data_IF_331034353657
#
_entry.id   IF_331034353657
#
_cell.length_a   1.000
_cell.length_b   1.000
_cell.length_c   1.000
_cell.angle_alpha   90.00
_cell.angle_beta   90.00
_cell.angle_gamma   90.00
#
_symmetry.space_group_name_H-M   'P 1'
#
loop_
_entity.id
_entity.type
_entity.pdbx_description
1 polymer ?
#
# COMPACT_ATOMS: atom_id res chain seq x y z
N UNK A 1 41.27 17.07 7.39
CA UNK A 1 40.12 16.59 6.41
C UNK A 1 39.58 15.04 6.99
N UNK A 2 40.44 13.94 7.11
CA UNK A 2 39.48 12.79 7.33
C UNK A 2 39.54 12.69 9.29
N UNK A 3 40.05 13.25 10.26
CA UNK A 3 40.06 13.23 11.29
C UNK A 3 38.80 14.25 11.77
N UNK A 4 38.06 14.76 10.72
CA UNK A 4 37.11 15.85 10.99
C UNK A 4 35.64 15.08 10.57
N UNK A 5 35.88 13.98 9.89
CA UNK A 5 34.76 13.23 9.99
C UNK A 5 34.50 12.45 10.46
N UNK A 6 35.33 11.90 10.99
CA UNK A 6 35.41 10.74 12.12
C UNK A 6 34.45 11.52 13.23
N UNK A 7 34.29 12.73 13.65
CA UNK A 7 33.68 13.32 14.86
C UNK A 7 32.15 13.75 14.62
N UNK A 8 31.72 13.67 13.41
CA UNK A 8 30.47 14.08 12.65
C UNK A 8 29.50 12.57 12.54
N UNK A 9 28.74 12.51 11.53
CA UNK A 9 28.08 11.24 10.85
C UNK A 9 28.57 10.13 11.44
N UNK A 10 29.39 9.67 11.23
CA UNK A 10 30.36 8.25 11.62
C UNK A 10 29.89 7.48 13.25
N UNK A 11 29.66 8.79 14.12
CA UNK A 11 29.85 8.93 15.63
C UNK A 11 28.44 8.63 15.79
N UNK A 12 27.39 9.58 15.10
CA UNK A 12 25.66 9.56 15.24
C UNK A 12 25.69 8.04 14.60
N UNK A 13 26.06 7.75 13.38
CA UNK A 13 25.71 6.19 12.84
C UNK A 13 25.95 5.51 14.07
N UNK A 14 27.59 5.24 14.64
CA UNK A 14 27.50 4.28 15.34
C UNK A 14 26.98 4.12 16.51
N UNK A 15 26.63 5.76 17.40
CA UNK A 15 25.60 5.81 18.00
C UNK A 15 24.14 5.11 17.83
N UNK A 16 23.85 5.60 16.64
CA UNK A 16 22.81 4.79 16.77
C UNK A 16 22.99 3.41 16.26
N UNK A 17 23.71 2.90 15.83
CA UNK A 17 23.69 1.17 16.06
C UNK A 17 23.56 0.83 17.01
N UNK A 18 24.67 1.51 18.20
CA UNK A 18 24.91 0.62 18.99
C UNK A 18 23.76 1.10 20.42
N UNK A 19 22.92 2.25 19.70
CA UNK A 19 21.65 2.13 20.64
C UNK A 19 20.49 1.59 20.03
N UNK A 20 20.82 1.00 18.76
CA UNK A 20 19.94 -0.12 18.34
C UNK A 20 19.71 -1.66 18.96
N UNK A 21 21.51 -1.66 19.02
CA UNK A 21 21.45 -3.05 20.02
C UNK A 21 21.38 -3.06 21.25
N UNK A 22 21.59 -1.73 22.27
CA UNK A 22 20.83 -1.65 23.22
C UNK A 22 19.03 -1.47 23.32
N UNK A 23 18.67 -1.17 22.61
CA UNK A 23 17.23 -0.73 22.20
C UNK A 23 16.47 -2.26 21.68
N UNK A 24 17.34 -2.71 21.00
CA UNK A 24 17.00 -4.23 20.68
C UNK A 24 17.57 -5.38 21.73
N UNK A 25 17.28 -5.30 22.91
CA UNK A 25 17.24 -6.41 23.97
C UNK A 25 16.44 -7.14 23.71
N UNK A 26 16.09 -7.88 22.96
CA UNK A 26 14.79 -8.99 22.65
C UNK A 26 14.36 -9.40 24.06
N UNK A 27 12.77 -8.65 24.24
CA UNK A 27 12.13 -9.32 25.20
C UNK A 27 11.72 -10.89 24.46
N UNK A 28 12.36 -11.42 25.33
CA UNK A 28 12.26 -13.43 24.81
C UNK A 28 10.78 -13.46 24.24
N UNK A 29 10.54 -14.23 23.64
CA UNK A 29 9.17 -14.17 23.10
C UNK A 29 8.20 -13.26 22.78
N UNK A 30 8.68 -12.15 22.40
CA UNK A 30 7.85 -11.11 21.81
C UNK A 30 7.72 -11.25 19.98
N UNK A 31 6.63 -11.49 19.43
CA UNK A 31 6.46 -11.41 18.04
C UNK A 31 7.02 -10.04 17.07
N UNK A 32 7.61 -9.96 16.50
CA UNK A 32 8.51 -8.85 15.69
C UNK A 32 6.94 -7.71 15.00
N UNK A 33 5.87 -8.60 15.47
CA UNK A 33 4.50 -7.70 14.90
C UNK A 33 3.88 -7.28 16.41
N UNK A 34 4.47 -7.22 17.34
CA UNK A 34 3.85 -6.52 18.53
C UNK A 34 3.83 -4.90 18.83
N UNK A 35 2.49 -5.01 18.87
CA UNK A 35 2.74 -3.15 18.77
C UNK A 35 3.70 -2.22 19.48
N UNK A 36 4.25 -1.57 18.90
CA UNK A 36 5.46 -0.65 19.54
C UNK A 36 4.43 0.89 20.29
N UNK A 37 5.08 1.50 20.94
CA UNK A 37 5.01 2.53 21.92
C UNK A 37 5.34 3.85 21.13
N UNK A 38 4.54 4.33 20.21
CA UNK A 38 4.78 5.61 19.34
C UNK A 38 5.70 6.99 20.37
N UNK A 39 6.20 7.41 19.65
CA UNK A 39 6.85 8.59 20.00
C UNK A 39 5.93 9.67 20.56
N UNK A 40 4.56 9.67 19.66
CA UNK A 40 4.10 10.38 20.08
C UNK A 40 2.56 10.24 19.93
N UNK A 41 1.67 11.24 21.02
CA UNK A 41 0.46 10.48 20.77
C UNK A 41 -0.12 10.42 19.63
N UNK A 42 -0.56 8.92 18.87
CA UNK A 42 -1.31 8.57 17.64
C UNK A 42 -2.83 9.08 17.46
N UNK A 43 -2.73 10.28 16.69
CA UNK A 43 -4.21 10.05 16.19
C UNK A 43 -5.13 9.55 15.03
N UNK A 44 -4.04 8.59 14.47
CA UNK A 44 -4.76 7.76 13.38
C UNK A 44 -3.94 6.33 13.81
N UNK A 45 -4.86 5.23 13.96
CA UNK A 45 -4.28 3.76 14.30
C UNK A 45 -4.04 2.93 12.19
N UNK A 46 -4.59 2.95 12.08
CA UNK A 46 -4.66 2.35 10.93
C UNK A 46 -4.34 3.23 9.47
N UNK A 47 -4.14 2.55 8.35
CA UNK A 47 -3.82 3.73 6.82
C UNK A 47 -4.59 2.44 6.00
N UNK A 48 -5.29 3.32 5.12
CA UNK A 48 -6.31 2.11 4.23
C UNK A 48 -5.31 3.53 2.91
N UNK A 49 -4.47 2.78 1.74
CA UNK A 49 -3.78 3.68 0.81
C UNK A 49 -4.52 3.02 -0.46
N UNK A 50 -4.95 4.06 -1.33
CA UNK A 50 -5.95 3.69 -2.23
C UNK A 50 -5.32 3.70 -3.67
N UNK A 51 -4.02 3.73 -3.93
CA UNK A 51 -3.25 3.46 -4.99
C UNK A 51 -3.76 3.78 -5.96
N UNK A 52 -3.57 4.97 -6.79
CA UNK A 52 -4.38 4.69 -7.88
C UNK A 52 -3.29 4.35 -9.32
N UNK A 53 -3.13 3.54 -9.96
CA UNK A 53 -2.12 3.33 -11.45
C UNK A 53 -2.04 4.07 -12.10
N UNK A 54 -1.29 4.57 -12.63
CA UNK A 54 -1.02 5.76 -13.75
C UNK A 54 -1.66 7.13 -13.39
N UNK A 55 -1.59 7.39 -12.42
CA UNK A 55 -2.07 8.64 -11.50
C UNK A 55 -3.12 9.40 -11.98
N UNK A 56 -4.06 9.80 -11.15
CA UNK A 56 -5.45 10.51 -11.24
C UNK A 56 -4.66 11.46 -12.01
N UNK A 57 -4.92 12.11 -13.12
CA UNK A 57 -5.16 13.47 -13.93
C UNK A 57 -5.14 14.49 -13.10
N UNK A 58 -4.45 15.44 -12.02
CA UNK A 58 -4.50 16.34 -11.16
C UNK A 58 -5.49 17.15 -11.83
N UNK A 59 -5.34 17.98 -12.69
CA UNK A 59 -5.86 19.15 -13.75
C UNK A 59 -7.59 18.89 -14.08
N UNK A 60 -7.20 17.42 -13.81
CA UNK A 60 -8.74 16.52 -14.13
C UNK A 60 -9.60 16.14 -13.30
N UNK A 61 -9.43 16.59 -11.83
CA UNK A 61 -9.88 16.24 -10.61
C UNK A 61 -9.97 17.22 -9.13
N UNK A 62 -8.82 17.73 -8.78
CA UNK A 62 -9.08 18.53 -7.93
C UNK A 62 -8.24 19.63 -8.15
N UNK A 63 -7.79 20.01 -9.10
CA UNK A 63 -6.98 21.40 -9.33
C UNK A 63 -7.02 22.01 -10.62
N UNK A 64 -8.48 22.64 -10.59
CA UNK A 64 -8.66 23.34 -12.28
C UNK A 64 -7.66 24.30 -12.45
N UNK A 65 -7.49 24.14 -13.48
CA UNK A 65 -6.27 25.14 -14.50
C UNK A 65 -7.65 26.48 -15.26
N UNK A 66 -8.05 27.20 -15.31
CA UNK A 66 -8.70 28.09 -16.20
C UNK A 66 -8.09 28.51 -17.61
N UNK A 67 -6.24 27.94 -17.30
CA UNK A 67 -5.67 28.60 -18.55
C UNK A 67 -5.84 27.50 -19.31
N UNK A 68 -5.86 26.17 -19.06
CA UNK A 68 -5.87 24.99 -19.81
C UNK A 68 -7.25 25.33 -20.74
N UNK A 69 -8.43 25.94 -20.10
CA UNK A 69 -9.28 26.54 -21.17
C UNK A 69 -9.14 27.54 -21.77
N UNK A 70 -8.48 28.54 -21.57
CA UNK A 70 -8.68 29.68 -22.44
C UNK A 70 -7.96 28.86 -23.72
N UNK A 71 -6.78 28.01 -23.73
CA UNK A 71 -5.53 27.88 -24.05
C UNK A 71 -5.96 26.76 -25.08
N UNK A 72 -7.24 25.98 -25.20
CA UNK A 72 -7.45 24.90 -25.57
C UNK A 72 -7.59 24.86 -26.71
N UNK A 73 -6.75 23.54 -27.49
CA UNK A 73 -6.47 23.73 -29.13
C UNK A 73 -5.45 24.05 -29.12
N UNK A 74 -4.94 25.38 -28.46
CA UNK A 74 -3.07 25.69 -28.91
C UNK A 74 -2.00 24.92 -28.75
N UNK A 75 -0.54 25.07 -29.48
CA UNK A 75 0.30 24.85 -28.96
C UNK A 75 0.78 25.47 -27.52
N UNK A 76 0.94 24.13 -26.71
CA UNK A 76 1.58 24.60 -25.26
C UNK A 76 2.43 25.94 -25.44
N UNK A 77 2.34 26.87 -24.60
CA UNK A 77 3.46 28.19 -24.73
C UNK A 77 5.12 28.24 -23.87
N UNK A 78 4.84 26.82 -23.00
CA UNK A 78 5.10 26.55 -22.07
C UNK A 78 6.99 25.81 -22.73
N UNK A 79 7.95 26.24 -21.88
CA UNK A 79 9.04 25.12 -21.97
C UNK A 79 8.42 24.03 -21.53
N UNK A 80 8.80 22.61 -22.85
CA UNK A 80 8.56 21.32 -22.53
C UNK A 80 9.65 20.35 -21.88
N UNK A 81 10.55 19.73 -20.68
CA UNK A 81 11.20 19.09 -20.39
C UNK A 81 11.39 18.01 -21.55
N UNK A 82 12.22 17.32 -21.95
CA UNK A 82 12.27 16.15 -22.88
C UNK A 82 11.19 15.25 -21.91
N UNK A 83 10.20 14.77 -23.30
CA UNK A 83 9.80 13.06 -22.69
C UNK A 83 10.30 11.72 -23.49
N UNK A 84 9.94 10.79 -23.41
CA UNK A 84 9.87 9.81 -24.29
C UNK A 84 9.22 9.99 -25.40
N UNK A 85 8.60 10.62 -25.70
CA UNK A 85 7.56 10.95 -27.21
C UNK A 85 8.00 12.05 -27.53
N UNK A 86 7.75 12.25 -28.70
CA UNK A 86 7.93 13.54 -29.25
C UNK A 86 7.13 14.28 -30.11
N UNK A 87 5.73 13.94 -29.71
CA UNK A 87 4.41 14.28 -30.00
C UNK A 87 3.75 14.55 -28.90
N UNK A 88 3.40 16.07 -28.55
CA UNK A 88 2.67 16.03 -27.29
C UNK A 88 1.30 16.88 -27.75
N UNK A 89 1.01 17.11 -28.95
CA UNK A 89 -0.23 17.49 -29.49
C UNK A 89 -0.48 19.31 -28.68
N UNK A 90 -1.62 19.34 -28.47
CA UNK A 90 -1.77 20.98 -28.21
C UNK A 90 -2.32 20.80 -26.94
N UNK A 91 -2.85 21.95 -26.27
CA UNK A 91 -3.13 22.21 -24.67
C UNK A 91 -4.60 21.72 -24.89
N UNK A 92 -5.26 20.63 -24.08
CA UNK A 92 -6.30 19.66 -23.49
C UNK A 92 -6.58 20.74 -22.47
N UNK A 93 -8.07 21.40 -22.49
CA UNK A 93 -8.91 21.66 -21.43
C UNK A 93 -9.13 19.69 -20.98
N UNK A 94 -9.58 20.52 -19.32
CA UNK A 94 -10.37 19.10 -18.47
C UNK A 94 -11.54 18.91 -19.56
N UNK A 95 -11.99 17.59 -20.07
CA UNK A 95 -13.47 17.88 -20.38
C UNK A 95 -14.39 17.08 -19.43
N UNK A 96 -14.02 17.57 -17.70
CA UNK A 96 -15.13 17.42 -16.48
C UNK A 96 -15.09 19.07 -16.12
N UNK A 97 -16.41 19.08 -15.52
CA UNK A 97 -16.88 20.45 -15.18
C UNK A 97 -16.34 20.33 -13.49
N UNK A 98 -15.81 21.61 -12.95
CA UNK A 98 -15.86 21.66 -11.18
C UNK A 98 -16.71 22.17 -10.92
N UNK A 99 -17.29 22.27 -9.52
CA UNK A 99 -17.82 22.55 -8.36
C UNK A 99 -16.93 23.19 -7.32
N UNK A 100 -17.19 23.83 -6.63
CA UNK A 100 -16.80 23.60 -5.32
C UNK A 100 -18.03 23.52 -4.17
N UNK A 101 -17.10 22.08 -3.69
CA UNK A 101 -17.92 21.59 -2.58
C UNK A 101 -17.34 21.64 -1.07
N UNK A 102 -18.26 21.36 -0.04
CA UNK A 102 -18.08 21.67 1.54
C UNK A 102 -18.21 23.24 2.00
N UNK A 103 -17.59 23.31 2.76
CA UNK A 103 -17.89 24.23 3.77
C UNK A 103 -16.19 24.95 3.20
N UNK A 104 -14.90 24.50 3.24
CA UNK A 104 -13.90 24.48 2.81
C UNK A 104 -13.98 25.17 1.14
N UNK A 105 -14.72 25.10 1.07
CA UNK A 105 -14.60 25.06 -0.60
C UNK A 105 -13.87 24.55 -1.70
N UNK A 106 -13.68 23.22 -1.88
CA UNK A 106 -12.73 22.77 -2.52
C UNK A 106 -13.01 22.05 -3.76
N UNK A 107 -13.18 22.91 -4.33
CA UNK A 107 -12.96 22.15 -5.75
C UNK A 107 -13.14 21.11 -6.39
N UNK A 108 -13.83 20.20 -6.79
CA UNK A 108 -14.09 19.12 -7.07
C UNK A 108 -14.25 18.75 -8.57
N UNK A 109 -14.24 17.90 -9.86
CA UNK A 109 -14.36 17.91 -10.88
C UNK A 109 -15.67 16.74 -10.84
N UNK A 110 -16.74 16.71 -11.39
CA UNK A 110 -17.68 15.68 -11.98
C UNK A 110 -16.96 14.23 -12.36
N UNK A 111 -16.35 14.17 -12.16
CA UNK A 111 -15.25 12.36 -12.02
C UNK A 111 -15.62 12.07 -11.24
N UNK A 112 -15.52 12.94 -9.93
CA UNK A 112 -15.52 12.42 -8.53
C UNK A 112 -16.73 12.57 -7.62
N UNK A 113 -18.05 12.47 -7.84
CA UNK A 113 -18.96 12.86 -7.19
C UNK A 113 -19.14 12.35 -6.01
N UNK A 114 -18.87 11.34 -5.49
CA UNK A 114 -19.33 10.61 -4.18
C UNK A 114 -18.07 11.28 -3.59
N UNK A 115 -16.63 11.25 -3.84
CA UNK A 115 -15.47 11.84 -3.02
C UNK A 115 -16.21 13.16 -2.62
N UNK A 116 -16.50 14.44 -3.47
CA UNK A 116 -17.21 15.44 -3.25
C UNK A 116 -17.69 15.67 -2.08
N UNK A 117 -18.06 14.82 -1.32
CA UNK A 117 -19.27 14.96 -0.49
C UNK A 117 -18.24 15.26 1.01
N UNK A 118 -17.19 14.28 0.58
CA UNK A 118 -16.36 14.19 1.67
C UNK A 118 -14.98 15.55 1.63
N UNK A 119 -14.89 16.26 0.67
CA UNK A 119 -13.82 16.98 0.95
C UNK A 119 -13.38 17.52 2.38
N UNK A 120 -14.75 18.74 3.23
CA UNK A 120 -14.31 18.59 4.32
C UNK A 120 -13.18 17.63 5.55
N UNK A 121 -13.29 16.52 5.02
CA UNK A 121 -12.83 15.49 6.05
C UNK A 121 -11.41 15.14 4.62
N UNK A 122 -10.90 16.29 4.21
CA UNK A 122 -9.82 15.63 3.04
C UNK A 122 -8.99 16.30 3.27
N UNK A 123 -7.17 16.36 3.24
CA UNK A 123 -6.81 17.33 2.84
C UNK A 123 -6.21 17.01 1.45
N UNK A 124 -6.10 17.52 0.71
CA UNK A 124 -6.10 18.03 -0.75
C UNK A 124 -4.63 19.28 -1.01
N UNK A 125 -3.18 17.86 -1.15
CA UNK A 125 -1.94 18.56 -1.24
C UNK A 125 -1.71 18.71 -3.02
N UNK A 126 -1.69 19.85 -3.34
CA UNK A 126 -1.92 19.96 -4.75
C UNK A 126 -0.10 20.51 -5.53
N UNK A 127 0.50 20.52 -4.19
CA UNK A 127 1.91 21.00 -4.55
C UNK A 127 2.60 19.33 -4.54
N UNK A 128 2.56 18.55 -4.39
CA UNK A 128 2.85 17.14 -5.06
C UNK A 128 4.41 17.30 -6.27
N UNK A 129 5.40 16.93 -6.04
CA UNK A 129 6.01 16.81 -7.29
C UNK A 129 6.87 15.33 -7.35
N UNK A 130 7.60 14.86 -8.65
CA UNK A 130 8.23 13.72 -8.31
C UNK A 130 9.41 14.04 -9.55
N UNK A 131 10.69 13.34 -9.53
CA UNK A 131 11.54 13.65 -10.04
C UNK A 131 11.61 12.55 -10.82
N UNK A 132 10.67 11.81 -11.44
CA UNK A 132 10.82 10.86 -11.69
C UNK A 132 9.80 10.72 -12.85
N UNK A 133 10.07 10.75 -14.50
CA UNK A 133 9.05 10.82 -15.23
C UNK A 133 8.11 9.49 -15.94
N UNK A 134 9.29 8.40 -15.38
CA UNK A 134 9.11 6.97 -15.98
C UNK A 134 7.94 6.35 -15.13
N UNK A 135 7.35 5.53 -15.40
CA UNK A 135 6.25 4.49 -14.42
C UNK A 135 6.89 3.88 -12.92
N UNK A 136 7.80 3.03 -13.56
CA UNK A 136 8.66 1.96 -12.50
C UNK A 136 9.25 2.58 -11.55
N UNK A 137 10.35 3.59 -11.89
CA UNK A 137 10.84 4.79 -10.56
C UNK A 137 10.00 5.68 -10.32
N UNK A 138 8.92 6.15 -10.71
CA UNK A 138 7.95 6.74 -10.10
C UNK A 138 7.21 5.95 -9.08
N UNK A 139 6.78 4.97 -9.17
CA UNK A 139 6.53 4.02 -8.36
C UNK A 139 6.89 3.58 -6.85
N UNK A 140 8.31 3.11 -7.54
CA UNK A 140 9.07 2.67 -5.94
C UNK A 140 9.36 4.53 -5.14
N UNK A 141 9.76 5.30 -6.18
CA UNK A 141 9.51 6.86 -5.39
C UNK A 141 8.41 7.13 -4.74
N UNK A 142 7.34 7.01 -4.69
CA UNK A 142 6.22 7.06 -4.23
C UNK A 142 5.80 5.91 -3.09
N UNK A 143 6.31 4.73 -3.44
CA UNK A 143 5.96 3.66 -2.36
C UNK A 143 7.20 3.64 -1.35
N UNK A 144 8.45 4.19 -1.70
CA UNK A 144 9.85 3.87 -0.96
C UNK A 144 10.70 5.24 -0.61
N UNK A 145 10.22 6.39 -1.57
CA UNK A 145 10.65 7.48 -1.54
C UNK A 145 11.98 7.35 -1.67
N UNK A 146 12.12 6.61 -3.04
CA UNK A 146 13.91 6.67 -3.61
C UNK A 146 13.21 5.92 -5.15
N UNK A 147 13.63 6.51 -6.04
CA UNK A 147 13.49 5.83 -7.23
C UNK A 147 14.17 4.54 -7.81
N UNK A 148 14.65 3.34 -6.82
CA UNK A 148 15.27 2.77 -7.24
C UNK A 148 14.60 1.39 -6.31
N UNK A 149 14.33 0.36 -6.95
CA UNK A 149 14.55 -0.76 -6.15
C UNK A 149 15.51 -0.95 -4.73
N UNK A 150 15.13 -1.49 -3.86
CA UNK A 150 15.47 -2.38 -2.61
C UNK A 150 15.47 -0.99 -1.28
N UNK A 151 14.47 -0.18 -1.27
CA UNK A 151 14.11 0.46 -0.38
C UNK A 151 13.32 -0.18 0.58
N UNK A 152 12.82 0.13 1.69
CA UNK A 152 11.86 -0.62 2.44
C UNK A 152 10.10 0.25 1.56
N UNK A 153 9.13 -0.13 1.56
CA UNK A 153 7.92 0.70 1.28
C UNK A 153 7.49 1.27 3.17
N UNK A 154 6.52 2.37 2.38
CA UNK A 154 5.75 2.56 3.59
C UNK A 154 5.01 1.56 4.82
N UNK A 155 4.51 0.86 3.96
CA UNK A 155 3.65 -0.07 5.09
C UNK A 155 4.65 -0.95 5.68
N UNK A 156 6.38 -1.41 5.04
CA UNK A 156 7.01 -1.90 5.70
C UNK A 156 7.55 -0.95 7.11
N UNK A 157 7.99 0.12 6.76
CA UNK A 157 8.32 0.69 7.45
C UNK A 157 7.45 1.35 9.02
N UNK A 158 6.09 1.47 8.35
CA UNK A 158 4.67 1.71 9.67
C UNK A 158 4.95 0.27 10.03
N UNK A 159 4.82 -1.26 9.79
CA UNK A 159 4.90 -2.49 10.69
C UNK A 159 6.03 -2.39 11.29
N UNK A 160 7.61 -2.01 11.02
CA UNK A 160 8.99 -2.09 11.60
C UNK A 160 8.89 -0.96 12.81
N UNK A 161 8.27 0.18 12.54
CA UNK A 161 7.72 1.13 13.40
C UNK A 161 7.35 1.05 14.90
N UNK A 162 5.74 0.50 14.23
CA UNK A 162 4.55 0.47 15.14
C UNK A 162 4.22 -0.81 15.53
N UNK A 163 4.39 -2.18 14.70
CA UNK A 163 4.24 -2.86 15.08
C UNK A 163 2.61 -3.13 14.07
N UNK A 164 1.50 -4.18 14.69
CA UNK A 164 0.34 -4.00 14.21
C UNK A 164 -0.20 -4.58 15.60
N UNK A 165 -1.64 -3.91 15.49
CA UNK A 165 -2.32 -4.68 16.96
C UNK A 165 -3.65 -6.04 16.27
N UNK A 166 -3.35 -6.12 15.19
CA UNK A 166 -3.78 -7.75 14.56
C UNK A 166 -2.56 -8.78 14.81
N UNK A 167 -2.45 -10.00 15.35
CA UNK A 167 -1.57 -10.83 15.41
C UNK A 167 -1.72 -12.17 14.48
N UNK A 168 -2.71 -11.99 14.16
CA UNK A 168 -3.36 -13.25 12.74
C UNK A 168 -3.28 -12.89 11.71
N UNK A 169 -3.17 -11.64 11.38
CA UNK A 169 -3.25 -10.97 9.52
C UNK A 169 -1.85 -10.44 9.70
N UNK A 170 -1.18 -10.22 8.74
CA UNK A 170 0.22 -9.31 8.30
C UNK A 170 -0.26 -7.80 8.89
N UNK A 171 -0.01 -7.24 9.39
CA UNK A 171 0.54 -5.63 9.59
C UNK A 171 0.65 -5.09 8.62
N UNK A 172 0.94 -5.38 7.42
CA UNK A 172 0.82 -4.76 5.73
C UNK A 172 0.27 -5.47 4.66
N UNK A 173 -0.69 -5.46 4.44
CA UNK A 173 -1.49 -5.98 3.03
C UNK A 173 -1.49 -5.23 2.33
N UNK A 174 -1.33 -6.02 0.51
CA UNK A 174 -1.67 -5.37 -0.31
C UNK A 174 -2.70 -6.07 -0.87
N UNK A 175 -4.56 -5.75 -1.47
CA UNK A 175 -4.96 -6.57 -1.91
C UNK A 175 -4.95 -5.97 -3.79
N UNK A 176 -4.48 -6.75 -4.48
CA UNK A 176 -4.78 -6.90 -5.49
C UNK A 176 -5.92 -6.94 -6.11
N UNK A 177 -6.19 -6.10 -6.53
CA UNK A 177 -7.29 -5.62 -7.57
C UNK A 177 -7.25 -6.13 -8.97
N UNK A 178 -6.01 -6.76 -9.13
CA UNK A 178 -5.58 -7.49 -10.54
C UNK A 178 -4.85 -6.89 -11.49
N UNK A 179 -4.03 -5.44 -10.82
CA UNK A 179 -2.82 -5.07 -11.22
C UNK A 179 -2.03 -5.17 -9.99
N UNK A 180 -0.69 -5.57 -10.48
CA UNK A 180 0.61 -5.37 -10.10
C UNK A 180 1.31 -4.04 -10.86
N UNK A 181 1.17 -2.63 -10.47
CA UNK A 181 1.92 -1.66 -10.66
C UNK A 181 3.75 -2.05 -11.42
N UNK A 182 3.76 -1.35 -12.08
CA UNK A 182 5.55 -1.16 -12.88
C UNK A 182 6.21 -1.46 -11.79
N UNK A 183 6.98 -1.93 -11.80
CA UNK A 183 8.41 -2.29 -10.40
C UNK A 183 7.65 -3.77 -9.76
N UNK A 184 6.93 -3.97 -9.76
CA UNK A 184 6.48 -5.08 -9.53
C UNK A 184 6.20 -5.25 -8.00
N UNK A 185 6.37 -6.88 -7.37
CA UNK A 185 5.90 -6.77 -5.78
C UNK A 185 7.61 -5.89 -4.99
N UNK A 186 8.48 -5.40 -5.70
CA UNK A 186 9.61 -4.45 -4.94
C UNK A 186 8.79 -3.36 -4.49
N UNK A 187 8.02 -2.93 -5.25
CA UNK A 187 7.00 -1.44 -4.43
C UNK A 187 6.46 -1.81 -3.45
N UNK A 188 6.20 -2.97 -2.72
CA UNK A 188 5.70 -3.27 -1.56
C UNK A 188 7.17 -4.23 -0.63
N UNK A 189 8.55 -4.28 -0.37
CA UNK A 189 8.96 -4.90 -0.03
C UNK A 189 9.59 -4.15 0.79
N UNK A 190 10.06 -5.02 1.65
CA UNK A 190 11.00 -4.94 3.12
C UNK A 190 12.41 -3.89 2.79
N UNK A 191 12.75 -4.39 2.03
CA UNK A 191 14.37 -3.84 1.19
C UNK A 191 15.21 -3.76 2.43
N UNK A 192 16.06 -2.85 2.99
CA UNK A 192 17.10 -3.62 3.97
C UNK A 192 16.22 -3.98 5.21
N UNK A 193 15.22 -4.29 5.84
CA UNK A 193 14.39 -4.40 6.66
C UNK A 193 14.08 -5.76 6.88
N UNK A 194 14.06 -6.13 8.02
CA UNK A 194 13.42 -8.19 7.53
C UNK A 194 12.70 -8.42 7.14
N UNK A 195 12.35 -9.25 6.70
CA UNK A 195 11.71 -9.98 5.34
C UNK A 195 10.61 -10.15 5.69
N UNK A 196 10.10 -10.15 7.16
CA UNK A 196 8.52 -10.17 8.17
C UNK A 196 7.85 -8.90 7.99
N UNK A 197 8.55 -7.93 7.45
CA UNK A 197 7.77 -6.66 7.63
C UNK A 197 7.09 -6.18 6.00
N UNK A 198 7.45 -6.91 5.10
CA UNK A 198 7.36 -7.18 3.56
C UNK A 198 5.45 -6.64 3.44
N UNK A 199 4.99 -6.96 2.74
CA UNK A 199 3.43 -6.87 2.47
C UNK A 199 3.32 -8.62 2.51
N UNK A 200 2.14 -8.79 2.84
CA UNK A 200 1.20 -9.49 1.98
C UNK A 200 0.46 -9.60 0.95
N UNK A 201 0.36 -10.14 0.14
CA UNK A 201 -0.72 -9.84 -1.11
C UNK A 201 -1.08 -10.42 -1.56
N UNK A 202 -2.93 -10.00 -1.26
CA UNK A 202 -4.00 -11.00 -1.52
C UNK A 202 -4.76 -10.44 -2.86
N UNK A 203 -5.34 -11.84 -3.10
CA UNK A 203 -5.91 -11.78 -4.77
C UNK A 203 -7.77 -11.24 -4.25
N UNK A 204 -8.27 -10.11 -4.47
CA UNK A 204 -9.82 -10.11 -4.58
C UNK A 204 -10.24 -11.29 -4.86
N UNK A 205 -9.96 -12.38 -4.98
CA UNK A 205 -10.58 -13.92 -5.25
C UNK A 205 -10.62 -14.84 -4.50
N UNK A 206 -10.96 -15.77 -4.22
CA UNK A 206 -10.29 -17.23 -4.13
C UNK A 206 -9.94 -18.24 -4.70
N UNK A 207 -8.56 -18.71 -4.30
CA UNK A 207 -7.71 -18.33 -3.15
C UNK A 207 -7.69 -17.00 -2.79
N UNK A 208 -7.65 -15.98 -1.99
CA UNK A 208 -7.03 -14.84 -1.77
C UNK A 208 -5.49 -14.97 -1.41
N UNK A 209 -4.69 -16.53 -0.70
CA UNK A 209 -3.51 -16.40 -0.61
C UNK A 209 -3.09 -17.67 -1.42
N UNK A 210 -1.92 -18.16 -1.33
CA UNK A 210 -1.34 -19.53 -1.83
C UNK A 210 -1.29 -19.98 -0.39
N UNK A 211 -1.45 -21.64 -0.47
CA UNK A 211 -1.72 -22.63 0.68
C UNK A 211 -2.61 -21.76 2.05
N UNK A 212 -3.30 -20.99 1.88
CA UNK A 212 -4.63 -20.75 2.64
C UNK A 212 -5.22 -22.01 3.61
N UNK A 213 -5.96 -22.39 2.47
CA UNK A 213 -6.42 -24.34 3.14
C UNK A 213 -4.99 -24.77 4.00
N UNK A 214 -5.43 -25.57 4.59
CA UNK A 214 -4.50 -26.71 5.51
C UNK A 214 -4.56 -27.70 4.71
N UNK A 215 -3.56 -28.26 4.47
CA UNK A 215 -2.91 -29.78 3.63
C UNK A 215 -3.40 -30.88 4.53
N UNK A 216 -2.74 -31.23 6.00
CA UNK A 216 -3.44 -31.83 7.15
C UNK A 216 -4.95 -32.20 7.25
N UNK A 217 -4.61 -33.63 7.44
CA UNK A 217 -5.96 -34.16 7.53
C UNK A 217 -7.29 -33.99 8.95
N UNK A 218 -6.05 -32.99 9.52
CA UNK A 218 -6.91 -32.54 10.97
C UNK A 218 -6.26 -31.29 11.45
N UNK A 219 -6.97 -30.59 12.13
CA UNK A 219 -6.03 -29.34 13.07
C UNK A 219 -5.34 -30.47 13.95
N UNK A 220 -5.63 -31.14 15.04
CA UNK A 220 -4.66 -32.10 15.68
C UNK A 220 -3.18 -31.85 14.65
N UNK A 221 -3.57 -32.67 13.93
CA UNK A 221 -2.03 -33.04 13.14
C UNK A 221 -1.76 -31.37 12.77
N UNK A 222 -2.28 -30.67 12.53
CA UNK A 222 -1.18 -29.46 11.74
C UNK A 222 -0.10 -29.08 12.69
N UNK A 223 -1.31 -28.86 14.39
CA UNK A 223 -0.66 -28.32 15.99
C UNK A 223 0.36 -29.18 16.48
N UNK A 224 0.30 -30.37 15.69
CA UNK A 224 1.85 -31.79 16.13
C UNK A 224 2.65 -31.20 15.43
N UNK A 225 2.65 -31.00 14.19
CA UNK A 225 3.61 -30.58 13.00
C UNK A 225 4.31 -29.11 13.41
N UNK A 226 3.13 -28.20 13.52
CA UNK A 226 3.28 -26.85 14.08
C UNK A 226 4.49 -26.89 15.50
N UNK A 227 4.00 -27.74 16.56
CA UNK A 227 4.96 -27.79 17.53
C UNK A 227 6.37 -28.51 17.21
N UNK A 228 6.73 -29.61 16.53
CA UNK A 228 7.77 -30.38 15.91
C UNK A 228 8.42 -29.12 15.07
N UNK A 229 7.75 -28.27 14.27
CA UNK A 229 8.47 -27.38 13.79
C UNK A 229 9.34 -26.22 14.71
N UNK A 230 8.43 -26.03 15.67
CA UNK A 230 9.00 -24.79 16.51
C UNK A 230 10.42 -25.28 17.65
N UNK A 231 9.59 -26.77 17.68
CA UNK A 231 11.50 -27.32 18.70
C UNK A 231 12.49 -27.45 17.61
N UNK A 232 12.44 -27.79 16.23
CA UNK A 232 13.57 -27.65 15.75
C UNK A 232 13.70 -26.54 15.54
N UNK A 233 13.16 -25.38 15.24
CA UNK A 233 14.00 -23.94 14.59
C UNK A 233 14.51 -23.26 16.11
N UNK A 234 13.90 -24.08 17.53
CA UNK A 234 14.38 -23.67 18.29
C UNK A 234 15.93 -24.17 18.37
N UNK A 235 16.26 -25.54 18.13
CA UNK A 235 17.48 -25.79 18.32
C UNK A 235 18.40 -24.91 17.15
N UNK A 236 17.90 -24.93 15.86
CA UNK A 236 18.41 -24.03 15.01
C UNK A 236 19.17 -23.06 15.33
N UNK A 237 17.90 -21.94 15.85
CA UNK A 237 18.82 -20.80 16.86
C UNK A 237 19.53 -20.86 17.98
N UNK A 238 19.43 -21.74 18.58
CA UNK A 238 20.41 -22.10 19.77
C UNK A 238 22.35 -22.49 19.16
N UNK A 239 22.04 -23.03 18.02
CA UNK A 239 23.07 -23.01 17.54
C UNK A 239 23.77 -22.10 16.47
N UNK A 240 22.93 -21.62 15.78
CA UNK A 240 23.31 -20.17 14.77
C UNK A 240 23.29 -18.78 15.33
N UNK A 241 22.34 -18.75 17.10
CA UNK A 241 22.23 -17.36 17.32
C UNK A 241 21.58 -16.73 16.81
N UNK A 242 21.40 -15.38 16.58
CA UNK A 242 20.19 -14.55 15.59
C UNK A 242 20.49 -14.08 14.42
N UNK A 243 19.66 -15.06 13.74
CA UNK A 243 19.86 -14.50 12.09
C UNK A 243 18.51 -14.46 11.66
N UNK A 244 18.21 -13.09 11.28
CA UNK A 244 17.10 -11.89 10.44
C UNK A 244 16.12 -13.03 9.54
N UNK A 245 17.20 -13.73 8.92
CA UNK A 245 16.44 -14.39 7.35
C UNK A 245 16.03 -15.71 8.34
N UNK A 246 16.52 -16.23 8.98
CA UNK A 246 15.75 -17.39 9.40
C UNK A 246 14.53 -17.40 10.68
N UNK A 247 14.86 -16.39 11.43
CA UNK A 247 13.70 -15.31 11.97
C UNK A 247 12.82 -15.02 11.24
N UNK A 248 12.89 -14.11 10.75
CA UNK A 248 11.42 -13.92 9.57
C UNK A 248 11.17 -14.65 8.93
N UNK A 249 11.78 -16.07 8.17
CA UNK A 249 11.15 -17.44 7.87
C UNK A 249 10.29 -18.20 9.19
N UNK A 250 10.81 -17.89 10.14
CA UNK A 250 10.05 -18.99 11.07
C UNK A 250 8.36 -17.46 11.47
N UNK A 251 8.79 -16.45 11.56
CA UNK A 251 7.77 -15.51 12.09
C UNK A 251 6.88 -15.81 10.85
N UNK A 252 7.17 -16.10 9.75
CA UNK A 252 6.14 -15.88 8.58
C UNK A 252 5.26 -17.20 8.37
N UNK A 253 5.61 -18.17 8.56
CA UNK A 253 5.19 -19.50 8.51
C UNK A 253 4.22 -19.42 9.98
N UNK A 254 4.75 -19.04 10.55
CA UNK A 254 3.24 -18.92 12.33
C UNK A 254 2.49 -18.25 12.05
N UNK A 255 2.70 -16.87 11.15
CA UNK A 255 1.71 -15.81 10.73
C UNK A 255 0.47 -16.35 10.03
N UNK A 256 1.49 -17.30 8.70
CA UNK A 256 0.46 -18.61 7.96
C UNK A 256 -0.11 -18.92 7.90
N UNK A 257 0.08 -19.74 9.08
CA UNK A 257 -0.87 -21.15 9.97
C UNK A 257 -2.33 -20.33 11.09
N UNK A 258 -1.67 -19.26 11.34
CA UNK A 258 -2.93 -18.28 11.85
C UNK A 258 -3.73 -18.17 10.97
N UNK A 259 -2.88 -17.52 9.70
CA UNK A 259 -4.05 -16.79 8.76
C UNK A 259 -4.95 -18.23 7.80
N UNK A 260 -4.66 -19.25 7.94
CA UNK A 260 -5.95 -20.09 7.80
C UNK A 260 -7.18 -19.92 8.47
N UNK A 261 -6.75 -20.03 9.37
CA UNK A 261 -8.48 -19.28 10.35
C UNK A 261 -8.85 -17.98 9.55
N UNK A 262 -8.22 -16.91 10.12
CA UNK A 262 -8.82 -15.43 10.10
C UNK A 262 -8.76 -15.20 8.38
N UNK A 263 -8.00 -15.61 7.40
CA UNK A 263 -8.19 -14.96 5.97
C UNK A 263 -9.65 -15.72 5.25
N UNK A 264 -10.02 -16.93 5.44
CA UNK A 264 -11.59 -17.33 5.33
C UNK A 264 -12.78 -16.56 5.35
N UNK A 265 -12.65 -16.42 7.10
CA UNK A 265 -13.90 -15.03 7.51
C UNK A 265 -13.64 -13.73 6.96
N UNK A 266 -12.08 -12.82 7.51
CA UNK A 266 -11.87 -12.08 6.65
C UNK A 266 -12.81 -12.14 4.91
N UNK A 267 -12.46 -12.73 4.13
CA UNK A 267 -12.83 -12.80 2.78
C UNK A 267 -14.42 -13.36 2.50
N UNK A 268 -15.11 -13.88 3.96
CA UNK A 268 -16.60 -14.07 3.34
C UNK A 268 -17.38 -13.00 4.11
N UNK A 269 -17.68 -12.38 2.88
CA UNK A 269 -18.35 -11.06 2.87
C UNK A 269 -20.33 -11.41 3.26
N UNK A 270 -20.41 -12.56 2.57
CA UNK A 270 -22.01 -13.00 2.54
C UNK A 270 -23.11 -12.66 4.08
N UNK A 271 -22.00 -11.97 5.15
CA UNK A 271 -22.76 -11.82 6.74
C UNK A 271 -22.80 -9.96 6.20
N UNK A 272 -22.30 -9.17 5.31
CA UNK A 272 -22.61 -7.64 5.39
C UNK A 272 -23.94 -7.54 4.61
N UNK A 273 -24.68 -6.54 5.09
CA UNK A 273 -26.29 -5.92 4.57
C UNK A 273 -26.40 -5.38 3.01
N UNK A 274 -27.13 -5.78 2.83
CA UNK A 274 -27.62 -5.30 1.07
C UNK A 274 -26.97 -4.15 1.10
N UNK A 275 -27.29 -3.24 2.25
CA UNK A 275 -27.13 -1.69 1.82
C UNK A 275 -25.79 -1.41 2.16
N UNK A 276 -25.02 -1.89 2.57
CA UNK A 276 -23.61 -2.51 2.77
C UNK A 276 -23.18 -2.60 0.93
N UNK A 277 -23.43 -3.76 0.59
CA UNK A 277 -22.98 -4.02 -0.81
C UNK A 277 -23.58 -3.71 -1.79
N UNK A 278 -24.84 -2.70 -1.54
CA UNK A 278 -25.16 -1.79 -2.64
C UNK A 278 -24.07 -0.46 -2.56
N UNK A 279 -23.75 -0.03 -1.49
CA UNK A 279 -22.84 0.92 -1.06
C UNK A 279 -21.40 0.74 -1.52
N UNK A 280 -20.82 -0.23 -1.56
CA UNK A 280 -19.43 -0.57 -1.85
C UNK A 280 -19.43 -1.07 -3.70
N UNK A 281 -20.50 -0.93 -4.01
CA UNK A 281 -21.31 -1.43 -5.43
C UNK A 281 -20.51 -2.72 -6.04
N UNK A 282 -20.83 -3.76 -4.98
CA UNK A 282 -21.07 -5.19 -4.96
C UNK A 282 -22.03 -5.43 -6.24
N UNK A 283 -22.87 -4.60 -6.73
CA UNK A 283 -24.19 -5.40 -7.65
C UNK A 283 -23.99 -4.17 -9.08
N UNK A 284 -22.89 -3.60 -8.88
CA UNK A 284 -23.02 -2.17 -10.11
C UNK A 284 -22.67 -3.49 -11.60
N UNK A 285 -23.26 -2.61 -12.97
CA UNK A 285 -23.25 -3.53 -14.02
C UNK A 285 -21.84 -3.96 -14.38
N UNK A 286 -20.90 -2.55 -14.07
CA UNK A 286 -19.25 -2.68 -14.79
C UNK A 286 -18.45 -3.31 -13.86
N UNK A 287 -17.58 -4.46 -14.15
CA UNK A 287 -17.28 -5.62 -13.21
C UNK A 287 -16.19 -4.99 -12.47
N UNK A 288 -15.60 -3.84 -13.25
CA UNK A 288 -14.20 -3.41 -12.16
C UNK A 288 -14.67 -2.83 -10.93
N UNK A 289 -16.19 -1.87 -10.93
CA UNK A 289 -16.49 -1.91 -9.91
C UNK A 289 -17.18 -2.75 -8.63
N UNK A 290 -17.61 -3.58 -9.21
CA UNK A 290 -17.72 -4.72 -8.16
C UNK A 290 -16.53 -5.38 -7.74
N UNK A 291 -15.65 -5.13 -8.29
CA UNK A 291 -14.16 -5.96 -7.64
C UNK A 291 -13.38 -4.80 -6.84
N UNK A 292 -12.91 -3.25 -7.15
CA UNK A 292 -12.67 -2.46 -6.31
C UNK A 292 -13.57 -2.15 -5.09
N UNK A 293 -14.91 -2.18 -5.65
CA UNK A 293 -15.70 -2.34 -3.73
C UNK A 293 -15.06 -3.53 -3.56
N UNK A 294 -15.24 -4.47 -3.77
CA UNK A 294 -14.54 -5.93 -2.94
C UNK A 294 -13.44 -5.50 -2.38
N UNK A 295 -12.65 -4.83 -3.21
CA UNK A 295 -11.28 -4.69 -1.82
C UNK A 295 -11.66 -3.46 -1.19
N UNK A 296 -12.48 -2.75 -1.38
CA UNK A 296 -12.43 -1.79 -0.42
C UNK A 296 -13.19 -2.24 0.48
N UNK A 297 -14.14 -3.30 0.43
CA UNK A 297 -15.01 -3.68 1.87
C UNK A 297 -14.03 -4.71 2.33
N UNK A 298 -13.27 -5.43 1.97
CA UNK A 298 -11.97 -6.43 2.55
C UNK A 298 -11.19 -5.39 3.57
N UNK A 299 -10.44 -4.13 2.75
CA UNK A 299 -9.96 -3.18 3.52
C UNK A 299 -10.13 -2.47 4.76
N UNK A 300 -11.72 -2.09 4.63
CA UNK A 300 -12.44 -1.97 5.99
C UNK A 300 -12.25 -3.44 6.78
N UNK A 301 -12.85 -4.66 6.60
CA UNK A 301 -12.72 -5.55 6.89
C UNK A 301 -11.30 -5.60 7.94
N UNK A 302 -10.00 -5.38 7.34
CA UNK A 302 -8.63 -5.74 7.80
C UNK A 302 -8.50 -4.52 8.64
N UNK A 303 -9.17 -3.22 8.48
CA UNK A 303 -8.49 -2.60 9.38
C UNK A 303 -9.51 -2.34 10.86
N UNK A 304 -10.70 -3.17 10.65
CA UNK A 304 -11.60 -3.39 11.97
C UNK A 304 -11.29 -4.39 12.58
N UNK A 305 -9.78 -5.34 12.00
CA UNK A 305 -9.21 -6.74 12.82
C UNK A 305 -8.04 -5.80 13.55
N UNK A 306 -7.46 -4.53 13.32
CA UNK A 306 -6.60 -3.78 13.29
C UNK A 306 -4.99 -3.89 12.42
N UNK A 307 -5.24 -4.44 11.43
CA UNK A 307 -4.57 -4.56 10.83
C UNK A 307 -4.03 -2.89 9.94
N UNK A 308 -2.82 -3.16 10.43
CA UNK A 308 -1.65 -1.39 10.30
C UNK A 308 -2.08 -0.41 8.93
N UNK A 309 -1.62 -1.54 8.03
CA UNK A 309 -1.23 -0.92 6.77
C UNK A 309 -1.87 -1.22 6.01
N UNK A 310 -2.80 -0.87 4.81
CA UNK A 310 -3.55 -1.61 3.64
C UNK A 310 -3.31 -0.70 2.83
N UNK A 311 -3.11 -1.59 1.92
CA UNK A 311 -2.78 -1.23 0.74
C UNK A 311 -3.59 -1.51 -0.86
N UNK A 312 -4.25 -0.93 -1.40
CA UNK A 312 -5.15 -1.46 -2.22
C UNK A 312 -4.29 -1.00 -3.80
N UNK A 313 -4.88 -2.06 -4.79
CA UNK A 313 -4.34 -1.86 -6.26
C UNK A 313 -5.38 -1.48 -7.20
N UNK A 314 -5.42 -0.96 -8.23
CA UNK A 314 -6.43 -0.65 -9.25
C UNK A 314 -6.88 -1.99 -9.29
N UNK A 315 -7.86 -3.00 -10.13
CA UNK A 315 -8.81 -3.96 -11.03
C UNK A 315 -8.13 -4.01 -12.33
N UNK A 316 -7.40 -5.33 -12.48
CA UNK A 316 -6.91 -5.61 -13.94
C UNK A 316 -7.88 -5.11 -14.83
N UNK A 317 -7.18 -5.24 -16.46
CA UNK A 317 -8.16 -4.84 -17.56
C UNK A 317 -7.41 -4.61 -18.51
N UNK A 318 -7.97 -4.54 -19.73
CA UNK A 318 -7.70 -4.38 -21.20
C UNK A 318 -7.34 -2.59 -21.03
N UNK A 319 -5.79 -2.32 -20.86
CA UNK A 319 -5.38 -0.93 -20.80
C UNK A 319 -5.23 0.03 -19.66
N UNK A 320 -5.03 0.82 -20.06
CA UNK A 320 -4.36 2.25 -19.32
C UNK A 320 -5.09 2.92 -18.20
N UNK A 321 -5.57 2.42 -17.25
CA UNK A 321 -6.25 2.68 -16.08
C UNK A 321 -6.74 3.98 -16.26
N UNK A 322 -5.92 4.76 -15.22
CA UNK A 322 -5.57 6.04 -15.23
C UNK A 322 -4.86 6.93 -16.02
N UNK A 323 -3.74 6.05 -16.50
CA UNK A 323 -2.81 6.08 -18.07
C UNK A 323 -3.40 5.96 -19.12
N UNK A 324 -4.13 6.99 -19.16
CA UNK A 324 -5.12 7.21 -20.23
C UNK A 324 -4.30 7.83 -21.58
N UNK A 325 -3.93 7.19 -22.54
CA UNK A 325 -3.23 7.74 -24.09
C UNK A 325 -4.15 7.50 -24.78
N UNK A 326 -5.01 7.70 -25.16
CA UNK A 326 -6.34 8.01 -26.24
C UNK A 326 -7.59 7.84 -25.03
N UNK A 327 -8.87 8.62 -25.74
CA UNK A 327 -9.99 8.67 -25.23
C UNK A 327 -10.21 8.95 -23.74
N UNK A 328 -9.52 9.93 -23.74
CA UNK A 328 -9.20 10.57 -21.62
C UNK A 328 -10.33 10.42 -21.15
N UNK A 329 -11.96 11.02 -21.87
CA UNK A 329 -12.90 10.99 -21.67
C UNK A 329 -13.43 9.29 -21.28
N UNK A 330 -13.66 9.11 -22.33
CA UNK A 330 -14.02 7.69 -22.42
C UNK A 330 -13.85 6.32 -21.09
N UNK A 331 -12.55 6.40 -21.14
CA UNK A 331 -11.69 6.09 -20.30
C UNK A 331 -11.64 5.81 -18.67
N UNK A 332 -11.98 7.16 -18.21
CA UNK A 332 -12.13 7.78 -17.15
C UNK A 332 -13.54 7.19 -16.32
N UNK A 333 -14.44 7.45 -17.34
CA UNK A 333 -15.92 7.31 -17.25
C UNK A 333 -16.67 5.86 -17.44
#
# INVERSE_FOLDING_TARGET
MLAQCLNGFGAVALAGMLNDDLAAAPTEGKSPFTPQKPHFDAKVRNVIFLYMDGGVSQVDSFDPKPRLDKDNGKPFAAKIEPTQFNNIGNTLASPWKFKNYGESGTPVSDLFPHVAQHVDDMAVIRSMTSDFPEHTNANYFLHTGHGQQGRPSMGAWVGYGLGSECQELPGFVVLNGGLIPPGGLDNFNSGFLPASYQASVFAAQDPPVANIRRSEASADLQDRKLALLRKLDGEVLDRYGKVDKLESAIANYELAARMQTAVPDLMDISGETAETQQAYGLEADFKNTQTFGRVCLIARRLVERGVRFVELTCPGGNGDRWDQHSNLRDGHT
#
